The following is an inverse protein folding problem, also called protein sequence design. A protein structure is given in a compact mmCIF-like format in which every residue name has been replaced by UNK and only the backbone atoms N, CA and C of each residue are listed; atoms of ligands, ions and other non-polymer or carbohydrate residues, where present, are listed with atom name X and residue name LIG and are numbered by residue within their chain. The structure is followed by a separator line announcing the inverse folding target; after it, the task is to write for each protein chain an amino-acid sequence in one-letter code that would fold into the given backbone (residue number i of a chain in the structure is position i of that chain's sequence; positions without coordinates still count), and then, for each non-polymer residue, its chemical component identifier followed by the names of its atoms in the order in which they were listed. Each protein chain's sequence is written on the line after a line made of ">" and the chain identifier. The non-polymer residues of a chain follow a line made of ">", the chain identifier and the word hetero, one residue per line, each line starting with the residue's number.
data_IF_668376039076
#
_entry.id   IF_668376039076
#
_cell.length_a   1.000
_cell.length_b   1.000
_cell.length_c   1.000
_cell.angle_alpha   90.00
_cell.angle_beta   90.00
_cell.angle_gamma   90.00
#
_symmetry.space_group_name_H-M   'P 1'
#
loop_
_entity.id
_entity.type
_entity.pdbx_description
1 polymer ?
#
# COMPACT_ATOMS: atom_id res chain seq x y z
N UNK A 1 -4.05 5.02 4.40
CA UNK A 1 -4.12 3.35 3.64
C UNK A 1 -5.47 3.08 4.22
N UNK A 2 -5.77 2.51 2.84
CA UNK A 2 -7.14 1.44 2.53
C UNK A 2 -6.19 0.03 3.19
N UNK A 3 -7.23 -0.62 3.81
CA UNK A 3 -7.67 -1.75 4.22
C UNK A 3 -8.22 -3.15 3.66
N UNK A 4 -7.91 -4.50 3.05
CA UNK A 4 -7.82 -5.32 2.87
C UNK A 4 -9.05 -5.86 4.27
N UNK A 5 -10.14 -6.19 4.27
CA UNK A 5 -10.27 -7.28 5.45
C UNK A 5 -10.57 -8.85 4.98
N UNK A 6 -9.96 -9.26 3.58
CA UNK A 6 -10.01 -10.57 3.42
C UNK A 6 -8.83 -10.88 2.92
N UNK A 7 -8.04 -11.71 2.75
CA UNK A 7 -7.06 -12.05 2.21
C UNK A 7 -6.37 -11.84 0.56
N UNK A 8 -5.72 -11.09 0.63
CA UNK A 8 -5.37 -10.57 -1.02
C UNK A 8 -4.08 -11.08 -1.50
N UNK A 9 -4.58 -10.94 -2.71
CA UNK A 9 -3.20 -11.63 -3.77
C UNK A 9 -2.49 -10.65 -4.40
N UNK A 10 -2.04 -10.59 -5.74
CA UNK A 10 -0.78 -9.62 -6.33
C UNK A 10 -2.16 -9.10 -7.06
N UNK A 11 -2.84 -9.22 -8.12
CA UNK A 11 -3.63 -8.77 -8.88
C UNK A 11 -4.86 -8.35 -8.53
N UNK A 12 -4.87 -8.97 -6.89
CA UNK A 12 -6.17 -7.16 -6.37
C UNK A 12 -5.80 -5.94 -6.21
N UNK A 13 -4.42 -5.51 -6.17
CA UNK A 13 -3.86 -4.56 -6.16
C UNK A 13 -3.42 -3.85 -6.83
N UNK A 14 -3.35 -4.50 -8.26
CA UNK A 14 -3.11 -3.76 -9.78
C UNK A 14 -3.77 -2.58 -10.12
N UNK A 15 -3.04 -1.64 -10.62
CA UNK A 15 -3.65 -0.23 -10.56
C UNK A 15 -3.97 0.32 -9.51
N UNK A 16 -4.42 -0.07 -8.75
CA UNK A 16 -4.11 0.74 -7.26
C UNK A 16 -3.32 2.12 -7.16
N UNK A 17 -3.67 3.18 -7.13
CA UNK A 17 -2.94 4.44 -7.06
C UNK A 17 -2.23 4.75 -5.79
N UNK A 18 -2.78 4.00 -4.64
CA UNK A 18 -2.14 4.19 -3.08
C UNK A 18 -0.51 3.19 -3.17
N UNK A 19 0.35 4.12 -2.30
CA UNK A 19 1.39 3.43 -1.93
C UNK A 19 1.46 2.32 -1.44
N UNK A 20 0.24 1.54 -0.43
CA UNK A 20 0.18 0.20 0.59
C UNK A 20 -1.60 0.17 0.72
N UNK A 21 -1.80 -0.99 0.50
CA UNK A 21 -3.31 -1.43 1.03
C UNK A 21 -2.74 -2.36 2.12
N UNK A 22 -3.25 -2.46 3.16
CA UNK A 22 -3.09 -2.92 4.65
C UNK A 22 -3.69 -4.12 4.13
N UNK A 23 -3.40 -5.40 4.42
CA UNK A 23 -3.69 -6.56 5.25
C UNK A 23 -3.89 -7.05 6.18
N UNK A 24 -5.47 -6.73 6.85
CA UNK A 24 -5.94 -7.39 7.94
C UNK A 24 -5.83 -8.65 8.51
N UNK A 25 -6.13 -9.45 7.13
CA UNK A 25 -6.81 -11.03 7.03
C UNK A 25 -5.06 -11.62 7.38
N UNK A 26 -4.36 -11.02 7.31
CA UNK A 26 -2.73 -11.68 7.34
C UNK A 26 -2.03 -11.44 8.39
N UNK A 27 -2.35 -10.13 8.84
CA UNK A 27 -1.58 -9.14 9.94
C UNK A 27 -1.90 -10.01 11.03
N UNK A 28 -0.79 -10.11 11.84
CA UNK A 28 -0.66 -10.92 13.45
C UNK A 28 -0.20 -10.44 14.53
N UNK A 29 -1.04 -10.45 15.28
CA UNK A 29 -0.33 -10.23 16.98
C UNK A 29 0.76 -10.90 18.12
N UNK A 30 1.42 -11.21 18.90
CA UNK A 30 1.74 -11.75 19.68
C UNK A 30 2.23 -11.28 20.55
N UNK A 31 1.81 -11.03 21.46
CA UNK A 31 2.04 -9.90 22.83
C UNK A 31 2.69 -8.89 22.04
N UNK A 32 3.95 -8.74 22.20
CA UNK A 32 4.32 -7.10 21.80
C UNK A 32 4.83 -7.67 20.42
N UNK A 33 4.97 -8.00 19.91
CA UNK A 33 5.30 -9.02 18.82
C UNK A 33 4.37 -8.50 17.84
N UNK A 34 4.53 -7.31 16.28
CA UNK A 34 3.59 -7.88 15.29
C UNK A 34 3.97 -8.04 14.19
N UNK A 35 3.24 -8.93 13.25
CA UNK A 35 3.68 -9.34 11.60
C UNK A 35 2.80 -8.42 11.49
N UNK A 36 2.85 -6.93 10.48
CA UNK A 36 2.09 -6.45 9.06
C UNK A 36 2.16 -7.46 8.07
N UNK A 37 1.17 -6.83 7.35
CA UNK A 37 1.14 -7.40 5.70
C UNK A 37 0.37 -6.35 5.13
N UNK A 38 1.37 -5.83 4.08
CA UNK A 38 0.51 -5.04 3.13
C UNK A 38 1.20 -5.45 1.45
N UNK A 39 0.06 -5.11 0.58
CA UNK A 39 0.83 -5.22 -0.65
C UNK A 39 0.59 -3.89 -1.55
N UNK A 40 1.29 -3.59 -2.55
CA UNK A 40 1.12 -2.57 -3.47
C UNK A 40 1.78 -2.59 -4.79
N UNK A 41 0.56 -1.47 -5.66
CA UNK A 41 1.45 -1.82 -6.81
C UNK A 41 2.66 -1.11 -7.61
N UNK A 42 3.79 -1.53 -7.31
CA UNK A 42 4.92 -1.16 -7.63
C UNK A 42 5.13 -0.63 -8.52
N UNK A 43 4.70 -0.76 -9.96
CA UNK A 43 4.44 0.04 -10.84
C UNK A 43 3.47 1.84 -10.66
N UNK A 44 2.06 1.40 -10.79
CA UNK A 44 1.41 2.35 -10.19
C UNK A 44 0.84 2.89 -9.55
N UNK A 45 1.51 1.88 -7.81
CA UNK A 45 1.54 3.09 -7.27
C UNK A 45 2.83 3.93 -6.90
N UNK A 46 3.90 3.57 -7.67
CA UNK A 46 5.17 4.03 -7.23
C UNK A 46 4.77 5.66 -8.07
N UNK A 47 4.35 5.31 -9.59
CA UNK A 47 4.05 6.02 -10.28
C UNK A 47 3.23 7.44 -9.90
N UNK A 48 2.52 6.75 -9.20
CA UNK A 48 1.32 7.90 -8.89
C UNK A 48 2.45 9.05 -7.48
N UNK A 49 2.93 8.53 -6.53
CA UNK A 49 3.94 9.08 -5.64
C UNK A 49 5.03 9.62 -6.16
N UNK A 50 5.36 9.39 -7.46
CA UNK A 50 6.48 10.19 -8.41
C UNK A 50 5.36 11.52 -8.98
N UNK A 51 4.29 11.36 -9.15
CA UNK A 51 3.37 12.69 -10.06
C UNK A 51 3.58 13.27 -8.49
N UNK A 52 2.73 13.05 -7.28
CA UNK A 52 2.68 13.73 -6.05
C UNK A 52 3.86 14.46 -5.91
N UNK A 53 5.40 14.05 -5.69
CA UNK A 53 6.31 14.47 -5.69
C UNK A 53 6.74 15.90 -6.18
N UNK A 54 6.53 15.52 -7.91
CA UNK A 54 6.64 16.37 -8.76
C UNK A 54 5.84 17.56 -8.58
N UNK A 55 4.93 17.43 -8.38
CA UNK A 55 3.92 18.46 -7.89
C UNK A 55 4.35 19.49 -6.68
N UNK A 56 4.65 18.48 -5.96
CA UNK A 56 5.36 19.40 -4.32
C UNK A 56 6.43 19.90 -4.47
N UNK A 57 7.34 19.66 -5.53
CA UNK A 57 8.71 20.46 -5.91
C UNK A 57 8.20 21.55 -6.49
N UNK A 58 7.43 21.73 -7.77
CA UNK A 58 6.66 22.30 -9.02
C UNK A 58 6.12 23.66 -7.82
N UNK A 59 5.46 23.32 -6.55
CA UNK A 59 5.08 24.32 -5.92
C UNK A 59 6.06 25.86 -5.22
N UNK A 60 7.38 25.35 -5.73
CA UNK A 60 8.64 26.41 -5.28
C UNK A 60 8.56 27.40 -6.26
#
# INVERSE_FOLDING_TARGET
>A
MPKATAPTASRDVSGAPVSCVFDLALTRANGALVKVFGRYDNEWGYTNRLLDLTALVAED
#
